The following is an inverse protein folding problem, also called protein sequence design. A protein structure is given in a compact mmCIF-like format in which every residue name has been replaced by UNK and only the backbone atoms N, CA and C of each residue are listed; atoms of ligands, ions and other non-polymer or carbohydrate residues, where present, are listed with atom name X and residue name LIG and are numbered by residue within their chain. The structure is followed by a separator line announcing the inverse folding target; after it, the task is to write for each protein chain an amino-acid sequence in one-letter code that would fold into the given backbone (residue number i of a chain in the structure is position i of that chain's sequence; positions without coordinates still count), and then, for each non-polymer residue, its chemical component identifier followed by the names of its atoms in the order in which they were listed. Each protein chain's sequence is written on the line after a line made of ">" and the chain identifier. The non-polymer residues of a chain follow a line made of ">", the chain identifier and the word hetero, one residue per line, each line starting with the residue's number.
data_IF_417782421279
#
_entry.id   IF_417782421279
#
_cell.length_a   1.000
_cell.length_b   1.000
_cell.length_c   1.000
_cell.angle_alpha   90.00
_cell.angle_beta   90.00
_cell.angle_gamma   90.00
#
_symmetry.space_group_name_H-M   'P 1'
#
loop_
_entity.id
_entity.type
_entity.pdbx_description
1 polymer ?
#
# COMPACT_ATOMS: atom_id res chain seq x y z
N UNK A 1 -4.36 -1.00 -0.48
CA UNK A 1 -5.88 -2.11 -0.09
C UNK A 1 -5.64 -3.01 0.68
N UNK A 2 -5.04 -3.65 0.04
CA UNK A 2 -4.58 -5.09 1.33
C UNK A 2 -4.34 -4.81 2.74
N UNK A 3 -3.49 -4.54 3.48
CA UNK A 3 -3.18 -3.53 4.54
C UNK A 3 -4.39 -3.29 4.85
N UNK A 4 -5.24 -2.54 4.49
CA UNK A 4 -6.71 -2.37 5.31
C UNK A 4 -7.12 -3.52 5.62
N UNK A 5 -7.49 -4.20 4.12
CA UNK A 5 -8.56 -5.33 4.39
C UNK A 5 -7.99 -6.62 5.24
N UNK A 6 -6.81 -6.94 5.49
CA UNK A 6 -6.13 -8.11 6.42
C UNK A 6 -6.27 -6.97 7.73
N UNK A 7 -6.09 -6.09 7.99
CA UNK A 7 -6.02 -5.16 9.50
C UNK A 7 -7.62 -5.05 9.96
N UNK A 8 -8.54 -5.08 8.74
CA UNK A 8 -9.92 -5.20 8.96
C UNK A 8 -10.80 -6.35 9.31
N UNK A 9 -9.99 -7.57 8.72
CA UNK A 9 -10.39 -8.71 9.27
C UNK A 9 -9.61 -9.53 10.45
N UNK A 10 -8.16 -9.18 11.09
CA UNK A 10 -7.77 -9.57 12.33
C UNK A 10 -8.48 -8.08 12.99
N UNK A 11 -8.97 -7.35 13.13
CA UNK A 11 -9.74 -6.30 13.98
C UNK A 11 -11.08 -7.07 14.41
N UNK A 12 -12.19 -7.91 12.94
CA UNK A 12 -13.34 -8.34 13.22
C UNK A 12 -13.02 -9.66 14.07
N UNK A 13 -12.14 -10.39 14.16
CA UNK A 13 -11.52 -11.90 14.36
C UNK A 13 -11.27 -11.68 15.70
N UNK A 14 -11.09 -10.42 16.47
CA UNK A 14 -10.48 -10.06 17.76
C UNK A 14 -11.63 -9.67 18.50
N UNK A 15 -12.60 -9.18 17.65
CA UNK A 15 -13.89 -9.31 18.75
C UNK A 15 -14.34 -7.17 18.51
N UNK A 16 -13.09 -6.96 17.69
CA UNK A 16 -13.32 -5.36 17.41
C UNK A 16 -14.11 -4.70 16.08
N UNK A 17 -14.25 -3.83 16.28
CA UNK A 17 -15.63 -3.12 15.19
C UNK A 17 -14.41 -2.68 13.68
N UNK A 18 -15.20 -2.66 12.86
CA UNK A 18 -14.81 -1.95 11.91
C UNK A 18 -15.46 -0.60 11.10
N UNK A 19 -15.47 0.62 10.31
CA UNK A 19 -16.18 1.82 9.99
C UNK A 19 -16.29 0.95 8.50
N UNK A 20 -17.45 1.75 8.36
CA UNK A 20 -17.61 1.62 6.48
C UNK A 20 -16.56 1.82 5.09
N UNK A 21 -15.56 2.03 5.62
CA UNK A 21 -14.56 2.37 4.39
C UNK A 21 -13.50 1.34 4.96
N UNK A 22 -13.26 0.85 6.05
CA UNK A 22 -12.48 -0.42 6.13
C UNK A 22 -13.26 -1.54 5.92
N UNK A 23 -14.25 -1.73 5.76
CA UNK A 23 -15.76 -2.69 5.53
C UNK A 23 -15.66 -2.64 3.46
N UNK A 24 -15.99 -1.64 2.94
CA UNK A 24 -15.77 -1.52 2.05
C UNK A 24 -14.35 -2.00 1.41
N UNK A 25 -13.28 -1.48 1.86
CA UNK A 25 -11.98 -2.02 1.37
C UNK A 25 -11.75 -3.65 1.81
N UNK A 26 -12.30 -4.46 2.12
CA UNK A 26 -12.25 -5.92 3.04
C UNK A 26 -13.01 -6.39 2.11
N UNK A 27 -14.56 -6.28 1.57
CA UNK A 27 -15.07 -6.67 0.74
C UNK A 27 -14.62 -6.55 -1.03
N UNK A 28 -13.77 -5.68 -1.19
CA UNK A 28 -13.02 -5.29 -2.40
C UNK A 28 -11.99 -6.76 -2.32
N UNK A 29 -11.58 -7.30 -1.14
CA UNK A 29 -10.94 -8.51 -0.99
C UNK A 29 -10.93 -9.90 -0.90
N UNK A 30 -12.36 -9.94 -0.29
CA UNK A 30 -12.99 -10.96 -0.31
C UNK A 30 -13.45 -11.89 -1.69
N UNK A 31 -13.35 -13.09 -1.67
CA UNK A 31 -13.35 -13.86 -2.84
C UNK A 31 -15.47 -13.84 -3.03
N UNK A 32 -15.53 -13.69 -3.90
CA UNK A 32 -17.25 -13.41 -4.17
C UNK A 32 -17.77 -14.69 -4.08
N UNK A 33 -18.96 -14.83 -4.40
CA UNK A 33 -19.73 -16.20 -3.91
C UNK A 33 -19.36 -17.47 -2.22
N UNK A 34 -18.43 -17.38 -2.26
CA UNK A 34 -17.66 -18.11 -1.44
C UNK A 34 -17.85 -17.44 0.00
N UNK A 35 -17.20 -15.96 -0.19
CA UNK A 35 -16.93 -15.40 0.95
C UNK A 35 -17.82 -14.16 1.07
N UNK A 36 -18.68 -14.06 0.23
CA UNK A 36 -20.15 -12.65 -0.09
C UNK A 36 -21.22 -13.35 -0.60
N UNK A 37 -22.01 -13.32 0.27
CA UNK A 37 -23.58 -13.20 -0.24
C UNK A 37 -23.86 -12.67 -1.47
N UNK A 38 -24.32 -13.37 -2.26
CA UNK A 38 -24.76 -12.79 -3.63
C UNK A 38 -25.42 -11.39 -3.39
N UNK A 39 -25.63 -10.40 -3.69
CA UNK A 39 -26.19 -8.79 -3.90
C UNK A 39 -24.85 -8.33 -2.87
N UNK A 40 -24.33 -8.55 -1.92
CA UNK A 40 -23.96 -7.90 -1.22
C UNK A 40 -22.41 -7.30 -1.13
N UNK A 41 -21.78 -7.54 -2.21
CA UNK A 41 -20.67 -7.12 -2.56
C UNK A 41 -20.13 -5.44 -2.90
N UNK A 42 -21.46 -5.08 -2.98
CA UNK A 42 -21.89 -3.09 -3.27
C UNK A 42 -22.00 -2.71 -1.88
N UNK A 43 -22.43 -3.15 -1.43
CA UNK A 43 -22.92 -2.48 0.09
C UNK A 43 -23.71 -1.80 -0.37
N UNK A 44 -25.03 -1.74 -1.29
CA UNK A 44 -25.96 -0.91 -1.23
C UNK A 44 -27.15 -1.11 0.28
N UNK A 45 -27.29 0.14 0.47
CA UNK A 45 -28.62 0.25 1.74
C UNK A 45 -27.59 0.14 2.87
N UNK A 46 -26.49 0.24 2.93
CA UNK A 46 -25.77 -0.03 4.11
C UNK A 46 -25.21 1.43 4.91
N UNK A 47 -25.88 1.57 6.12
CA UNK A 47 -25.09 3.47 6.84
C UNK A 47 -24.13 3.45 7.16
N UNK A 48 -23.78 4.25 6.60
CA UNK A 48 -22.26 4.35 6.34
C UNK A 48 -21.82 5.40 7.83
N UNK A 49 -22.34 5.25 8.62
CA UNK A 49 -21.97 6.21 10.24
C UNK A 49 -22.20 4.66 10.86
N UNK A 50 -22.10 3.54 10.45
CA UNK A 50 -21.99 2.73 11.49
C UNK A 50 -20.33 2.25 11.87
N UNK A 51 -20.36 1.48 12.57
CA UNK A 51 -19.19 0.32 12.76
C UNK A 51 -20.02 -1.03 13.08
N UNK A 52 -18.91 -1.73 12.11
CA UNK A 52 -19.56 -2.82 12.18
C UNK A 52 -18.33 -4.44 12.84
N UNK A 53 -19.09 -5.12 13.40
CA UNK A 53 -19.45 -6.42 14.09
C UNK A 53 -18.82 -7.76 13.46
N UNK A 54 -17.99 -8.56 13.76
CA UNK A 54 -18.17 -9.74 12.57
C UNK A 54 -19.42 -10.50 12.24
N UNK A 55 -20.64 -10.48 13.71
CA UNK A 55 -21.37 -11.02 13.86
C UNK A 55 -22.20 -10.17 13.04
N UNK A 56 -22.71 -8.84 13.11
CA UNK A 56 -23.39 -8.15 12.50
C UNK A 56 -23.22 -8.48 11.24
N UNK A 57 -21.73 -8.51 10.50
CA UNK A 57 -21.42 -8.60 8.93
C UNK A 57 -21.95 -9.73 8.46
N UNK A 58 -21.91 -10.73 9.43
CA UNK A 58 -22.92 -12.22 9.20
C UNK A 58 -24.17 -12.40 9.46
N UNK A 59 -24.84 -11.77 9.98
CA UNK A 59 -26.01 -12.10 10.21
C UNK A 59 -26.95 -10.90 8.96
N UNK A 60 -26.42 -9.85 8.59
CA UNK A 60 -27.11 -8.77 8.10
C UNK A 60 -26.62 -8.20 6.72
N UNK A 61 -25.06 -8.45 6.52
CA UNK A 61 -24.27 -7.91 5.21
C UNK A 61 -23.75 -9.20 4.53
N UNK A 62 -23.96 -10.17 4.86
CA UNK A 62 -23.62 -11.53 3.91
C UNK A 62 -22.56 -12.07 3.80
N UNK A 63 -21.42 -11.68 4.92
CA UNK A 63 -20.10 -12.29 5.01
C UNK A 63 -20.63 -13.90 5.16
N UNK A 64 -19.61 -14.52 4.45
CA UNK A 64 -19.81 -15.98 4.52
C UNK A 64 -18.58 -16.30 5.00
N UNK A 65 -17.41 -15.79 4.65
CA UNK A 65 -15.75 -16.22 4.70
C UNK A 65 -15.65 -15.93 6.40
N UNK A 66 -14.91 -17.20 6.36
CA UNK A 66 -14.42 -17.82 7.93
C UNK A 66 -12.83 -18.34 7.73
N UNK A 67 -12.25 -18.37 9.03
CA UNK A 67 -10.77 -18.93 8.62
C UNK A 67 -9.82 -17.92 8.72
N UNK A 68 -8.35 -18.43 8.30
CA UNK A 68 -7.31 -16.70 8.30
C UNK A 68 -7.43 -16.23 7.36
N UNK A 69 -6.96 -14.81 7.45
CA UNK A 69 -6.40 -13.96 6.06
C UNK A 69 -5.95 -14.77 5.06
N UNK A 70 -4.97 -15.32 5.25
CA UNK A 70 -4.81 -16.16 3.86
C UNK A 70 -5.65 -16.58 2.98
N UNK A 71 -6.85 -17.45 3.98
CA UNK A 71 -7.33 -17.88 2.88
C UNK A 71 -8.80 -17.11 2.47
N UNK A 72 -9.47 -16.17 2.95
CA UNK A 72 -10.06 -14.99 3.01
C UNK A 72 -9.90 -14.04 1.56
N UNK A 73 -8.40 -13.33 2.24
CA UNK A 73 -7.96 -11.99 1.20
C UNK A 73 -7.66 -13.07 0.16
N UNK A 74 -7.80 -12.52 -1.27
CA UNK A 74 -7.59 -13.08 -2.59
C UNK A 74 -6.97 -11.77 -2.99
N UNK A 75 -5.77 -12.76 -4.12
CA UNK A 75 -5.09 -11.75 -5.33
C UNK A 75 -4.08 -11.21 -4.82
N UNK A 76 -3.05 -12.14 -3.16
CA UNK A 76 -1.51 -11.78 -2.85
C UNK A 76 -1.02 -13.11 -3.25
N UNK A 77 -0.12 -12.70 -3.77
CA UNK A 77 1.10 -14.24 -4.00
C UNK A 77 1.73 -14.69 -3.00
N UNK A 78 2.55 -15.53 -2.91
CA UNK A 78 3.14 -15.69 -1.91
C UNK A 78 4.40 -14.94 -1.10
N UNK A 79 4.80 -14.23 -2.03
CA UNK A 79 5.93 -12.73 -0.87
C UNK A 79 5.10 -11.87 -0.59
N UNK A 80 3.60 -11.29 -0.97
CA UNK A 80 3.40 -10.59 -0.86
C UNK A 80 2.38 -10.84 0.93
N UNK A 81 2.40 -12.49 0.97
CA UNK A 81 1.53 -12.74 1.84
C UNK A 81 2.77 -13.09 3.13
N UNK A 82 4.20 -13.25 2.97
CA UNK A 82 4.99 -13.19 3.46
C UNK A 82 5.76 -11.81 4.12
N UNK A 83 5.66 -11.14 3.40
CA UNK A 83 5.52 -9.77 3.58
C UNK A 83 4.45 -8.85 4.77
N UNK A 84 2.93 -9.75 4.43
CA UNK A 84 2.04 -9.39 5.36
C UNK A 84 2.73 -10.15 6.40
N UNK A 85 2.78 -11.45 6.88
CA UNK A 85 3.01 -12.12 8.04
C UNK A 85 4.15 -11.46 9.04
N UNK A 86 5.03 -10.39 8.31
CA UNK A 86 5.70 -9.93 8.60
C UNK A 86 5.60 -8.66 9.64
N UNK A 87 4.79 -7.81 8.59
CA UNK A 87 3.98 -6.74 8.79
C UNK A 87 3.29 -7.02 10.34
N UNK A 88 2.35 -7.89 10.58
CA UNK A 88 1.65 -8.55 11.45
C UNK A 88 2.70 -8.66 12.55
N UNK A 89 3.60 -9.68 12.66
CA UNK A 89 4.47 -10.08 13.49
C UNK A 89 5.01 -8.80 14.40
N UNK A 90 5.71 -7.76 13.36
CA UNK A 90 5.85 -6.48 13.76
C UNK A 90 5.46 -5.49 14.78
N UNK A 91 3.85 -6.01 14.62
CA UNK A 91 3.06 -4.97 14.84
C UNK A 91 2.71 -3.54 13.86
N UNK A 92 3.27 -3.70 12.93
CA UNK A 92 3.57 -2.27 12.08
C UNK A 92 1.89 -2.23 11.03
N UNK A 93 1.17 -3.71 10.38
CA UNK A 93 -0.07 -3.56 10.10
C UNK A 93 -0.77 -2.88 10.72
N UNK A 94 -0.80 -2.24 12.07
CA UNK A 94 -1.70 -1.92 12.83
C UNK A 94 -1.17 0.16 12.82
N UNK A 95 -0.29 0.04 12.31
CA UNK A 95 0.11 1.71 12.74
C UNK A 95 -0.35 2.65 11.29
N UNK A 96 -0.91 3.50 11.58
CA UNK A 96 -1.34 4.55 10.54
C UNK A 96 -0.92 4.91 10.19
N UNK A 97 0.34 5.66 10.26
CA UNK A 97 1.65 6.25 9.56
C UNK A 97 2.62 5.37 9.29
N UNK A 98 2.85 4.77 7.92
CA UNK A 98 4.52 4.53 7.56
C UNK A 98 5.38 5.58 8.19
N UNK A 99 6.40 4.81 8.59
CA UNK A 99 7.75 5.87 8.98
C UNK A 99 8.55 5.89 7.88
N UNK A 100 8.35 5.26 6.72
CA UNK A 100 9.35 4.83 5.36
C UNK A 100 8.29 5.16 4.58
N UNK A 101 8.40 5.97 3.12
CA UNK A 101 7.47 6.15 1.95
C UNK A 101 8.40 6.03 0.63
N UNK A 102 8.03 4.88 0.22
CA UNK A 102 8.87 4.55 -1.24
C UNK A 102 7.94 5.05 -2.14
N UNK A 103 8.41 5.98 -3.15
CA UNK A 103 7.57 6.55 -4.30
C UNK A 103 8.88 6.81 -5.50
N UNK A 104 8.33 6.90 -6.84
CA UNK A 104 9.10 7.24 -8.02
C UNK A 104 9.32 8.74 -7.63
N UNK A 105 10.06 9.14 -8.25
CA UNK A 105 10.37 10.46 -8.19
C UNK A 105 9.33 11.70 -8.97
N UNK A 106 8.66 10.53 -10.42
CA UNK A 106 7.07 11.59 -10.57
C UNK A 106 6.08 11.60 -9.36
N UNK A 107 6.29 10.49 -9.02
CA UNK A 107 4.97 10.07 -7.62
C UNK A 107 4.99 10.43 -6.56
N UNK A 108 5.84 12.06 -6.62
CA UNK A 108 6.33 12.59 -5.01
C UNK A 108 6.22 13.98 -5.67
N UNK A 109 5.74 14.04 -7.13
CA UNK A 109 5.90 15.86 -6.96
C UNK A 109 5.09 16.36 -6.46
N UNK A 110 5.17 17.51 -5.82
CA UNK A 110 4.92 18.56 -4.81
C UNK A 110 4.88 17.86 -3.07
N UNK A 111 5.07 17.07 -3.09
CA UNK A 111 5.42 16.25 -1.68
C UNK A 111 6.86 16.67 -1.07
N UNK A 112 6.89 16.90 0.07
CA UNK A 112 8.20 17.36 0.62
C UNK A 112 8.42 15.96 1.93
N UNK A 113 9.73 15.68 2.27
CA UNK A 113 9.96 15.01 3.54
C UNK A 113 11.34 15.90 4.47
N UNK A 114 11.69 15.69 5.75
CA UNK A 114 12.66 15.97 6.29
C UNK A 114 13.73 15.36 6.01
N UNK A 115 13.18 13.82 5.82
CA UNK A 115 14.65 13.25 5.43
C UNK A 115 14.19 12.51 3.89
N UNK A 116 15.03 12.91 2.65
CA UNK A 116 15.29 11.98 1.35
C UNK A 116 16.27 11.34 1.28
N UNK A 117 15.83 10.13 0.88
CA UNK A 117 17.27 9.14 0.23
C UNK A 117 17.06 9.20 -1.46
N UNK A 118 17.79 9.11 -1.88
CA UNK A 118 17.58 9.69 -3.12
C UNK A 118 18.63 8.15 -3.80
N UNK A 119 17.86 7.65 -4.70
CA UNK A 119 18.86 6.45 -5.57
C UNK A 119 19.03 7.06 -6.32
N UNK A 120 20.36 6.93 -7.20
CA UNK A 120 20.56 7.44 -8.36
C UNK A 120 20.90 6.55 -9.73
N UNK A 121 20.44 5.08 -9.62
CA UNK A 121 20.49 4.27 -10.51
C UNK A 121 18.86 4.13 -11.40
N UNK A 122 18.93 4.20 -12.37
CA UNK A 122 17.90 4.24 -13.59
C UNK A 122 18.24 3.16 -14.70
N UNK A 123 17.31 3.28 -15.00
CA UNK A 123 16.90 1.93 -16.29
C UNK A 123 17.70 2.06 -17.50
N UNK A 124 18.50 1.21 -18.23
CA UNK A 124 18.57 1.14 -19.25
C UNK A 124 18.32 1.67 -20.12
N UNK A 125 17.09 1.68 -20.48
CA UNK A 125 16.08 2.50 -21.35
C UNK A 125 16.48 4.05 -20.69
N UNK A 126 16.39 4.41 -19.68
CA UNK A 126 16.34 6.07 -19.02
C UNK A 126 17.50 6.25 -19.70
N UNK A 127 18.66 5.47 -19.22
CA UNK A 127 20.06 5.43 -19.50
C UNK A 127 20.83 5.96 -20.75
N UNK A 128 20.32 5.11 -21.48
CA UNK A 128 20.21 5.56 -23.27
C UNK A 128 19.52 6.73 -23.97
N UNK A 129 18.39 7.11 -23.14
CA UNK A 129 17.41 8.35 -23.35
C UNK A 129 18.72 9.64 -23.06
N UNK A 130 18.73 9.31 -21.69
CA UNK A 130 19.77 10.34 -20.96
C UNK A 130 21.28 11.00 -21.55
N UNK A 131 21.97 10.16 -22.18
CA UNK A 131 23.22 10.03 -23.17
C UNK A 131 23.02 11.13 -24.19
N UNK A 132 21.98 10.74 -24.79
CA UNK A 132 21.20 12.00 -25.81
C UNK A 132 20.08 13.06 -25.59
N UNK A 133 19.47 13.06 -24.80
CA UNK A 133 18.76 14.10 -23.95
C UNK A 133 19.17 14.06 -22.81
N UNK A 134 20.06 14.69 -22.37
CA UNK A 134 20.23 15.04 -20.53
C UNK A 134 19.54 15.65 -19.64
N UNK A 135 18.70 16.55 -20.35
CA UNK A 135 17.77 17.96 -19.73
C UNK A 135 16.40 17.06 -19.17
N UNK A 136 15.93 16.51 -19.39
CA UNK A 136 14.83 15.90 -19.08
C UNK A 136 15.23 15.07 -17.68
N UNK A 137 16.33 13.94 -17.64
CA UNK A 137 16.59 13.70 -16.26
C UNK A 137 17.07 14.90 -15.26
N UNK A 138 17.71 15.89 -15.58
CA UNK A 138 18.51 16.47 -14.93
C UNK A 138 16.86 17.07 -14.48
N UNK A 139 15.78 17.72 -14.88
CA UNK A 139 15.16 17.67 -14.28
C UNK A 139 14.39 17.19 -13.14
N UNK A 140 14.61 15.67 -13.31
CA UNK A 140 13.78 15.19 -12.71
C UNK A 140 14.77 15.22 -11.25
N UNK A 141 15.85 14.65 -11.42
CA UNK A 141 16.66 14.86 -10.51
C UNK A 141 17.17 15.50 -9.56
N UNK A 142 16.64 17.01 -9.80
CA UNK A 142 16.82 18.73 -9.58
C UNK A 142 15.35 18.21 -8.48
N UNK A 143 14.00 17.90 -9.22
CA UNK A 143 12.42 17.77 -8.37
C UNK A 143 13.44 16.68 -7.07
N UNK A 144 13.86 15.35 -7.44
CA UNK A 144 14.26 14.67 -6.41
C UNK A 144 14.84 14.90 -5.47
N UNK A 145 16.10 15.60 -5.25
CA UNK A 145 17.01 16.45 -4.36
C UNK A 145 16.16 17.54 -3.45
N UNK A 146 15.53 18.71 -4.06
CA UNK A 146 14.33 19.13 -3.97
C UNK A 146 13.58 18.88 -2.97
N UNK A 147 13.09 17.74 -2.81
CA UNK A 147 12.09 17.31 -2.03
C UNK A 147 12.43 17.29 -0.27
N UNK A 148 14.13 17.09 -0.03
CA UNK A 148 14.49 17.21 1.32
C UNK A 148 14.55 18.58 2.24
N UNK A 149 13.63 18.65 3.04
CA UNK A 149 13.75 19.72 3.95
C UNK A 149 15.00 20.10 4.92
N UNK A 150 15.41 18.79 5.18
CA UNK A 150 16.49 19.02 6.24
C UNK A 150 17.87 18.36 5.72
N UNK A 151 17.59 16.77 5.78
CA UNK A 151 18.66 16.04 5.28
C UNK A 151 18.33 15.35 4.07
N UNK A 152 19.27 15.17 2.69
CA UNK A 152 19.43 14.30 1.73
C UNK A 152 20.27 13.27 1.71
N UNK A 153 19.86 12.13 1.37
CA UNK A 153 21.16 11.16 1.39
C UNK A 153 21.37 10.94 -0.42
N UNK A 154 22.68 10.19 -0.61
CA UNK A 154 22.62 9.93 -2.14
C UNK A 154 23.12 8.64 -1.77
N UNK A 155 22.57 7.73 -2.86
CA UNK A 155 23.41 6.53 -2.58
C UNK A 155 24.00 6.28 -3.57
N UNK A 156 25.60 5.45 -3.08
CA UNK A 156 26.04 4.90 -4.32
C UNK A 156 25.03 4.41 -5.77
N UNK A 157 25.23 4.50 -6.48
CA UNK A 157 24.96 3.35 -7.57
C UNK A 157 25.67 2.38 -7.52
N UNK A 158 24.78 0.92 -7.87
CA UNK A 158 25.24 -0.21 -7.48
C UNK A 158 25.55 -0.41 -9.35
N UNK A 159 24.33 0.27 -9.97
CA UNK A 159 24.94 -0.12 -11.31
C UNK A 159 25.70 0.63 -12.70
N UNK A 160 25.95 0.26 -13.35
CA UNK A 160 26.84 1.52 -14.72
C UNK A 160 25.50 2.26 -14.82
N UNK A 161 24.44 2.01 -14.81
CA UNK A 161 23.32 2.70 -15.36
C UNK A 161 22.66 3.65 -14.47
N UNK A 162 23.81 5.15 -13.76
CA UNK A 162 23.12 5.88 -13.23
C UNK A 162 23.73 7.19 -13.56
N UNK A 163 22.64 8.15 -12.65
CA UNK A 163 22.90 9.75 -12.97
C UNK A 163 23.80 9.71 -11.49
N UNK A 164 25.03 10.93 -12.05
CA UNK A 164 25.75 11.34 -11.78
C UNK A 164 25.24 12.67 -10.79
N UNK A 165 24.86 12.89 -9.91
CA UNK A 165 24.84 13.81 -9.11
C UNK A 165 26.06 14.68 -8.61
N UNK A 166 26.17 15.72 -9.25
CA UNK A 166 27.74 16.52 -9.39
C UNK A 166 27.53 18.00 -8.91
#
# INVERSE_FOLDING_TARGET
>A
KFVIAIRSWIKLNRGDTISFDELKKLYQCIKGRTGIARGFKKLEGIDNNMEFSLKYLQDNVGLLATGKWQEVIIGLDPEDILMFESLIKSGDIFKNKARIRLSTIHGIKGGESDNVVVISDISYKTWRKFNVEPDDEHRVFYVAVTRAKKNLFLLQPETKYSYELR
#
